data_IF_948850786680
#
_entry.id   IF_948850786680
#
_cell.length_a   1.000
_cell.length_b   1.000
_cell.length_c   1.000
_cell.angle_alpha   90.00
_cell.angle_beta   90.00
_cell.angle_gamma   90.00
#
_symmetry.space_group_name_H-M   'P 1'
#
loop_
_entity.id
_entity.type
_entity.pdbx_description
1 polymer ?
#
# COMPACT_ATOMS: atom_id res chain seq x y z
N UNK A 1 -4.56 -29.71 33.15
CA UNK A 1 -3.68 -28.01 32.96
C UNK A 1 -4.98 -28.00 32.02
N UNK A 2 -5.35 -26.70 31.51
CA UNK A 2 -6.30 -25.92 30.96
C UNK A 2 -5.56 -25.36 30.21
N UNK A 3 -5.39 -25.85 28.82
CA UNK A 3 -4.40 -24.62 27.70
C UNK A 3 -5.16 -23.69 27.87
N UNK A 4 -4.90 -22.34 27.51
CA UNK A 4 -5.55 -21.50 27.02
C UNK A 4 -4.93 -21.21 25.47
N UNK A 5 -5.69 -20.38 24.83
CA UNK A 5 -5.18 -20.31 23.59
C UNK A 5 -4.91 -18.52 23.82
N UNK A 6 -3.59 -18.59 23.04
CA UNK A 6 -2.99 -17.12 22.99
C UNK A 6 -3.88 -16.00 23.00
N UNK A 7 -4.98 -15.91 22.47
CA UNK A 7 -6.06 -15.19 22.23
C UNK A 7 -6.86 -14.89 23.42
N UNK A 8 -7.18 -15.86 23.85
CA UNK A 8 -7.79 -16.00 25.33
C UNK A 8 -7.10 -15.24 26.49
N UNK A 9 -5.53 -15.22 25.96
CA UNK A 9 -4.82 -15.00 27.06
C UNK A 9 -4.66 -13.66 27.11
N UNK A 10 -4.83 -13.18 25.65
CA UNK A 10 -5.12 -11.57 25.48
C UNK A 10 -5.95 -10.59 25.89
N UNK A 11 -7.00 -11.58 25.90
CA UNK A 11 -8.53 -11.39 26.18
C UNK A 11 -8.36 -10.64 27.78
N UNK A 12 -7.86 -12.28 28.40
CA UNK A 12 -7.73 -12.18 30.10
C UNK A 12 -6.26 -10.94 30.37
N UNK A 13 -5.29 -10.43 29.58
CA UNK A 13 -4.51 -9.64 30.12
C UNK A 13 -5.27 -7.94 29.93
N UNK A 14 -6.10 -7.82 28.53
CA UNK A 14 -6.65 -6.57 28.41
C UNK A 14 -7.45 -5.79 29.35
N UNK A 15 -8.15 -7.28 29.88
CA UNK A 15 -9.85 -7.20 30.81
C UNK A 15 -9.32 -6.26 31.90
N UNK A 16 -8.26 -7.30 32.02
CA UNK A 16 -7.82 -6.85 33.74
C UNK A 16 -6.62 -5.19 33.73
N UNK A 17 -5.75 -5.44 32.97
CA UNK A 17 -5.19 -3.87 32.43
C UNK A 17 -6.18 -2.55 32.02
N UNK A 18 -7.07 -2.77 31.55
CA UNK A 18 -8.17 -1.72 31.63
C UNK A 18 -9.14 -1.12 32.82
N UNK A 19 -8.99 -1.99 33.34
CA UNK A 19 -10.00 -1.82 34.92
C UNK A 19 -8.56 -1.30 36.41
N UNK A 20 -8.71 -0.15 36.46
CA UNK A 20 -8.14 0.30 37.20
C UNK A 20 -8.21 -0.09 38.76
N UNK A 21 -9.56 -0.82 39.07
CA UNK A 21 -9.86 -0.78 40.45
C UNK A 21 -9.02 -2.58 40.97
N UNK A 22 -8.89 -3.26 40.04
CA UNK A 22 -8.46 -4.46 39.64
C UNK A 22 -6.78 -4.71 39.47
N UNK A 23 -6.67 -4.13 38.64
CA UNK A 23 -5.21 -3.82 38.66
C UNK A 23 -4.97 -3.11 39.97
N UNK A 24 -5.27 -1.94 40.27
CA UNK A 24 -5.02 -1.55 42.43
C UNK A 24 -4.98 -2.82 42.98
N UNK A 25 -5.88 -3.33 43.54
CA UNK A 25 -6.16 -4.51 43.80
C UNK A 25 -5.07 -5.84 43.79
N UNK A 26 -4.53 -5.95 42.47
CA UNK A 26 -3.38 -7.27 42.04
C UNK A 26 -2.01 -6.67 43.12
N UNK A 27 -2.02 -5.17 42.36
CA UNK A 27 -0.82 -4.09 42.73
C UNK A 27 -0.50 -4.58 44.31
N UNK A 28 -1.67 -4.80 45.22
CA UNK A 28 -1.78 -5.00 46.72
C UNK A 28 -0.74 -5.61 47.08
N UNK A 29 -0.55 -6.96 45.97
CA UNK A 29 -0.16 -8.12 46.35
C UNK A 29 1.24 -8.12 45.81
N UNK A 30 1.89 -7.27 45.70
CA UNK A 30 3.21 -7.32 44.87
C UNK A 30 4.19 -6.47 45.90
N UNK A 31 5.55 -6.81 45.32
CA UNK A 31 6.27 -5.83 46.16
C UNK A 31 6.79 -4.25 45.12
N UNK A 32 7.18 -3.02 45.75
CA UNK A 32 7.06 -2.06 44.79
C UNK A 32 7.87 -2.04 43.85
N UNK A 33 9.02 -2.80 44.24
CA UNK A 33 10.29 -3.01 43.25
C UNK A 33 9.77 -3.82 41.66
N UNK A 34 9.11 -4.72 42.14
CA UNK A 34 8.19 -5.25 41.20
C UNK A 34 7.24 -4.32 40.32
N UNK A 35 6.57 -3.65 40.99
CA UNK A 35 5.13 -2.71 39.81
C UNK A 35 6.40 -1.53 39.77
N UNK A 36 7.29 -1.39 39.96
CA UNK A 36 8.23 -0.28 39.43
C UNK A 36 8.85 -1.28 37.28
N UNK A 37 9.81 -2.27 37.70
CA UNK A 37 9.83 -2.87 37.06
C UNK A 37 9.05 -3.03 35.39
N UNK A 38 7.46 -3.48 35.90
CA UNK A 38 6.67 -3.50 35.33
C UNK A 38 6.11 -2.46 34.88
N UNK A 39 6.32 -1.07 35.33
CA UNK A 39 5.76 0.36 34.73
C UNK A 39 7.20 1.29 33.57
N UNK A 40 8.08 0.58 34.09
CA UNK A 40 9.15 0.52 33.24
C UNK A 40 9.25 -0.12 32.03
N UNK A 41 8.87 -1.64 32.06
CA UNK A 41 8.40 -2.04 31.03
C UNK A 41 7.25 -1.54 30.41
N UNK A 42 6.13 -0.98 30.84
CA UNK A 42 5.00 -0.48 29.92
C UNK A 42 5.39 0.81 29.18
N UNK A 43 6.22 1.65 30.10
CA UNK A 43 6.87 3.04 29.34
C UNK A 43 7.63 2.67 28.62
N UNK A 44 8.29 1.79 28.40
CA UNK A 44 8.96 1.49 27.16
C UNK A 44 8.03 1.13 25.53
N UNK A 45 7.23 0.18 25.98
CA UNK A 45 6.11 -0.31 25.02
C UNK A 45 4.88 0.69 24.58
N UNK A 46 5.31 1.88 25.33
CA UNK A 46 4.36 3.06 25.18
C UNK A 46 5.29 4.26 24.23
N UNK A 47 6.47 4.03 24.53
CA UNK A 47 7.29 4.84 23.67
C UNK A 47 7.49 4.41 22.13
N UNK A 48 7.85 3.39 22.54
CA UNK A 48 8.18 2.32 21.07
C UNK A 48 6.70 2.47 20.05
N UNK A 49 5.54 2.54 20.59
CA UNK A 49 4.39 2.36 19.42
C UNK A 49 4.03 4.19 19.78
N UNK A 50 4.12 5.16 20.51
CA UNK A 50 4.18 6.00 20.04
C UNK A 50 5.56 6.72 18.72
N UNK A 51 6.79 6.15 18.62
CA UNK A 51 7.79 6.45 17.68
C UNK A 51 7.22 5.68 16.69
N UNK A 52 6.29 4.20 16.51
CA UNK A 52 6.04 3.56 15.37
C UNK A 52 4.67 4.48 15.05
N UNK A 53 4.09 4.74 15.54
CA UNK A 53 2.43 5.73 14.90
C UNK A 53 3.36 6.90 14.28
N UNK A 54 4.21 7.39 15.01
CA UNK A 54 4.70 8.98 14.35
C UNK A 54 5.50 8.45 12.75
N UNK A 55 6.36 7.70 12.98
CA UNK A 55 6.92 7.41 11.39
C UNK A 55 5.99 6.88 10.71
N UNK A 56 4.70 5.80 10.87
CA UNK A 56 4.05 5.70 10.04
C UNK A 56 2.97 6.75 9.79
N UNK A 57 2.77 7.30 10.41
CA UNK A 57 2.12 9.16 10.01
C UNK A 57 3.03 9.86 9.17
N UNK A 58 3.96 10.00 9.45
CA UNK A 58 5.16 10.85 8.64
C UNK A 58 5.27 9.79 6.86
N UNK A 59 5.18 8.74 7.07
CA UNK A 59 5.50 8.22 6.22
C UNK A 59 4.30 8.35 5.29
N UNK A 60 2.93 7.90 5.57
CA UNK A 60 1.68 8.33 4.54
C UNK A 60 1.68 9.89 4.30
N UNK A 61 2.09 10.94 5.24
CA UNK A 61 2.15 12.34 4.63
C UNK A 61 2.88 12.28 3.73
N UNK A 62 4.76 11.89 3.72
CA UNK A 62 5.48 11.71 2.62
C UNK A 62 4.78 11.28 1.57
N UNK A 63 4.17 9.77 1.70
CA UNK A 63 3.06 9.77 0.70
C UNK A 63 2.48 10.40 -0.37
N UNK A 64 1.60 10.98 0.45
CA UNK A 64 0.36 12.06 0.01
C UNK A 64 1.18 12.92 -0.93
N UNK A 65 2.30 13.48 -0.24
CA UNK A 65 2.70 14.49 -0.76
C UNK A 65 3.65 14.41 -1.99
N UNK A 66 4.63 13.27 -2.12
CA UNK A 66 4.73 12.91 -3.47
C UNK A 66 3.50 12.39 -4.50
N UNK A 67 2.39 11.82 -3.67
CA UNK A 67 1.26 11.94 -5.18
C UNK A 67 1.11 13.30 -5.55
N UNK A 68 0.66 13.99 -4.38
CA UNK A 68 0.05 15.34 -5.15
C UNK A 68 1.61 16.27 -5.78
N UNK A 69 2.59 15.86 -5.85
CA UNK A 69 3.45 16.37 -6.43
C UNK A 69 4.19 15.82 -7.92
N UNK A 70 3.48 14.31 -7.78
CA UNK A 70 3.45 14.05 -9.17
C UNK A 70 2.13 14.52 -10.21
N UNK A 71 1.11 15.06 -9.10
CA UNK A 71 0.12 15.04 -9.96
C UNK A 71 0.25 16.97 -10.63
N UNK A 72 1.16 17.69 -9.63
CA UNK A 72 1.39 18.84 -10.37
C UNK A 72 1.89 18.55 -11.77
N UNK A 73 3.46 17.68 -11.52
CA UNK A 73 4.23 17.61 -12.91
C UNK A 73 3.21 17.24 -13.70
N UNK A 74 2.53 16.34 -13.94
CA UNK A 74 1.68 16.04 -14.87
C UNK A 74 1.29 16.73 -15.78
N UNK A 75 0.36 17.79 -14.76
CA UNK A 75 -0.24 18.96 -15.16
C UNK A 75 0.22 19.90 -15.79
N UNK A 76 1.62 20.00 -15.16
CA UNK A 76 2.63 20.87 -15.96
C UNK A 76 3.24 20.92 -17.48
N UNK A 77 3.67 19.12 -17.08
CA UNK A 77 3.83 19.02 -18.98
C UNK A 77 2.66 18.70 -19.65
N UNK A 78 1.69 18.75 -19.13
CA UNK A 78 0.75 19.04 -20.10
C UNK A 78 0.79 17.48 -20.79
N UNK A 79 1.14 16.38 -19.51
CA UNK A 79 0.52 14.89 -19.97
C UNK A 79 -0.61 15.05 -19.19
N UNK A 80 -1.49 13.92 -20.06
CA UNK A 80 -2.80 13.80 -20.03
C UNK A 80 -2.77 12.27 -19.00
N UNK A 81 -3.47 11.66 -17.84
CA UNK A 81 -3.19 11.11 -16.49
C UNK A 81 -4.01 9.56 -17.27
N UNK A 82 -4.66 9.55 -18.09
CA UNK A 82 -5.47 8.54 -18.91
C UNK A 82 -4.54 8.33 -20.05
N UNK A 83 -3.91 9.00 -20.70
CA UNK A 83 -2.70 8.43 -21.62
C UNK A 83 -1.42 8.41 -21.69
N UNK A 84 -0.65 8.82 -20.08
CA UNK A 84 0.65 9.02 -19.84
C UNK A 84 1.12 8.02 -19.72
N UNK A 85 0.68 6.68 -19.66
CA UNK A 85 1.24 5.12 -20.26
C UNK A 85 1.39 4.70 -21.56
N UNK A 86 1.17 5.56 -22.50
CA UNK A 86 1.07 5.65 -23.97
C UNK A 86 2.34 6.10 -24.45
N UNK A 87 3.79 5.10 -24.84
CA UNK A 87 4.91 5.70 -25.06
C UNK A 87 4.83 6.51 -26.25
N UNK A 88 4.78 7.38 -26.30
CA UNK A 88 5.18 8.93 -26.92
C UNK A 88 6.57 8.73 -27.89
N UNK A 89 7.31 7.44 -27.46
CA UNK A 89 8.94 7.19 -28.15
C UNK A 89 8.46 5.93 -28.98
N UNK A 90 7.52 5.20 -29.24
CA UNK A 90 7.30 4.37 -29.84
C UNK A 90 5.91 4.78 -31.46
N UNK A 91 7.25 5.92 -32.12
CA UNK A 91 6.60 6.06 -32.86
C UNK A 91 6.06 5.10 -34.24
N UNK A 92 4.82 4.52 -34.40
CA UNK A 92 4.25 3.97 -35.12
C UNK A 92 3.93 4.55 -36.43
N UNK A 93 5.30 4.74 -36.84
CA UNK A 93 6.01 4.79 -38.40
C UNK A 93 4.97 3.41 -38.77
N UNK A 94 3.98 2.89 -39.12
CA UNK A 94 3.28 2.23 -39.77
C UNK A 94 3.59 2.83 -41.29
N UNK A 95 4.73 2.63 -41.78
CA UNK A 95 4.89 2.89 -43.60
C UNK A 95 3.41 2.39 -43.58
N UNK A 96 2.83 3.55 -44.59
CA UNK A 96 1.95 3.01 -45.57
C UNK A 96 2.29 2.70 -46.73
N UNK A 97 1.78 1.19 -46.51
CA UNK A 97 2.34 -0.02 -48.07
C UNK A 97 1.66 0.72 -48.81
N UNK A 98 2.26 1.59 -49.83
CA UNK A 98 1.84 2.04 -51.30
C UNK A 98 1.22 0.78 -52.11
N UNK A 99 -0.31 0.54 -51.86
CA UNK A 99 -0.87 -0.66 -53.27
C UNK A 99 -0.13 -0.04 -54.35
N UNK A 100 0.82 -0.59 -55.16
CA UNK A 100 1.41 -0.36 -56.76
C UNK A 100 1.37 -1.95 -57.20
N UNK A 101 0.29 -1.88 -58.25
CA UNK A 101 0.13 -2.93 -58.85
C UNK A 101 -0.35 -4.14 -58.87
N UNK A 102 -1.68 -4.04 -58.93
CA UNK A 102 -2.83 -5.25 -59.52
C UNK A 102 -2.18 -5.56 -60.90
N UNK A 103 -1.22 -6.58 -61.10
CA UNK A 103 -0.82 -7.47 -62.34
C UNK A 103 -2.24 -8.16 -63.10
N UNK A 104 -1.98 -7.76 -64.28
CA UNK A 104 -2.90 -8.36 -64.72
C UNK A 104 -2.69 -9.70 -65.56
N UNK A 105 -3.37 -10.20 -65.03
CA UNK A 105 -3.14 -11.92 -65.90
C UNK A 105 -4.47 -12.33 -67.18
N UNK A 106 -3.91 -12.08 -67.66
CA UNK A 106 -4.81 -11.94 -68.97
C UNK A 106 -5.10 -13.50 -69.26
N UNK A 107 -6.41 -14.27 -69.05
CA UNK A 107 -6.97 -15.49 -69.91
C UNK A 107 -7.45 -14.88 -70.72
N UNK A 108 -7.19 -15.29 -71.71
CA UNK A 108 -8.21 -15.64 -72.96
C UNK A 108 -9.04 -16.55 -73.27
N UNK A 109 -10.46 -16.74 -73.22
CA UNK A 109 -10.64 -18.11 -74.31
C UNK A 109 -12.12 -17.43 -75.28
N UNK A 110 -12.23 -17.76 -75.81
CA UNK A 110 -12.83 -17.64 -77.14
C UNK A 110 -14.30 -18.06 -76.65
N UNK A 111 -15.77 -17.47 -77.27
CA UNK A 111 -16.58 -17.59 -77.50
C UNK A 111 -17.33 -17.62 -78.99
N UNK A 112 -18.48 -17.70 -80.03
CA UNK A 112 -18.84 -19.11 -79.77
C UNK A 112 -19.49 -19.74 -81.43
N UNK A 113 -20.45 -20.32 -81.70
CA UNK A 113 -21.96 -20.00 -81.76
C UNK A 113 -22.60 -21.43 -80.47
#
# INVERSE_FOLDING_TARGET
>A
MTTLTIEQEYSIISNHLSRISTLRRFAQTKDVEWLEDVYKSLETIVQDNKETFRLMSLEAEQKEQKRLDILRLIKETGFDLETINIPVTISSFKAKKSNAGKGKTRKRDCSPP
#
